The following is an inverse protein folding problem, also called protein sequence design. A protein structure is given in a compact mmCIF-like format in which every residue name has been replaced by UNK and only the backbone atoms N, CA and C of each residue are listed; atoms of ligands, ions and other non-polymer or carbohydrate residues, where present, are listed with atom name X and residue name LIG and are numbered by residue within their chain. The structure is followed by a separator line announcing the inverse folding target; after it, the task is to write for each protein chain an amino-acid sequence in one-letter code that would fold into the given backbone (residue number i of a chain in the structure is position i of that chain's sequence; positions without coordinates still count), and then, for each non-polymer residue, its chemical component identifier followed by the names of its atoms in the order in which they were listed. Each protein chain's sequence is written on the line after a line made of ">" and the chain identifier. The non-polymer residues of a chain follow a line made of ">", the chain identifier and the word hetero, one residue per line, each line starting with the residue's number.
data_IF_971695502070
#
_entry.id   IF_971695502070
#
_cell.length_a   1.000
_cell.length_b   1.000
_cell.length_c   1.000
_cell.angle_alpha   90.00
_cell.angle_beta   90.00
_cell.angle_gamma   90.00
#
_symmetry.space_group_name_H-M   'P 1'
#
loop_
_entity.id
_entity.type
_entity.pdbx_description
1 polymer ?
#
# COMPACT_ATOMS: atom_id res chain seq x y z
N UNK A 1 20.20 -3.70 -5.95
CA UNK A 1 19.96 -2.80 -5.75
C UNK A 1 18.20 -2.41 -6.51
N UNK A 2 17.61 -1.39 -6.23
CA UNK A 2 16.28 -1.14 -6.38
C UNK A 2 15.12 -2.09 -7.38
N UNK A 3 15.89 -2.32 -8.44
CA UNK A 3 14.87 -2.94 -9.02
C UNK A 3 14.60 -4.42 -9.23
N UNK A 4 16.12 -4.92 -8.82
CA UNK A 4 16.26 -6.12 -7.72
C UNK A 4 15.33 -6.36 -6.69
N UNK A 5 15.19 -5.54 -6.47
CA UNK A 5 14.36 -5.54 -4.42
C UNK A 5 13.16 -5.08 -5.28
N UNK A 6 12.51 -4.81 -6.20
CA UNK A 6 11.13 -4.76 -6.56
C UNK A 6 10.35 -5.83 -7.47
N UNK A 7 11.37 -6.37 -8.15
CA UNK A 7 11.25 -7.79 -9.15
C UNK A 7 10.98 -8.67 -7.49
N UNK A 8 11.88 -8.77 -6.61
CA UNK A 8 11.44 -9.96 -5.57
C UNK A 8 10.08 -9.42 -4.66
N UNK A 9 10.08 -7.90 -4.63
CA UNK A 9 8.88 -7.89 -3.67
C UNK A 9 7.33 -8.37 -4.22
N UNK A 10 7.76 -7.90 -6.12
CA UNK A 10 6.23 -8.37 -6.74
C UNK A 10 6.71 -9.89 -6.70
N UNK A 11 7.49 -10.79 -6.67
CA UNK A 11 7.31 -12.10 -6.76
C UNK A 11 6.91 -13.04 -5.60
N UNK A 12 7.53 -12.29 -4.76
CA UNK A 12 7.41 -13.10 -3.33
C UNK A 12 6.90 -12.22 -1.85
N UNK A 13 6.93 -10.93 -2.11
CA UNK A 13 6.88 -10.19 -1.10
C UNK A 13 5.42 -10.37 -0.04
N UNK A 14 4.98 -10.65 0.78
CA UNK A 14 3.97 -10.57 1.89
C UNK A 14 4.21 -10.24 3.08
N UNK A 15 2.95 -9.20 3.54
CA UNK A 15 2.84 -8.70 4.69
C UNK A 15 2.44 -9.56 6.00
N UNK A 16 1.43 -11.00 5.44
CA UNK A 16 1.15 -12.05 6.56
C UNK A 16 1.92 -13.47 6.09
N UNK A 17 1.69 -14.26 6.79
CA UNK A 17 2.17 -15.43 6.71
C UNK A 17 1.16 -15.88 6.01
N UNK A 18 1.98 -16.69 4.32
CA UNK A 18 0.88 -17.80 3.92
C UNK A 18 1.22 -18.84 3.70
N UNK A 19 0.09 -19.69 3.83
CA UNK A 19 0.29 -21.37 3.69
C UNK A 19 1.14 -22.05 3.15
N UNK A 20 1.61 -21.42 1.82
CA UNK A 20 2.46 -22.24 1.15
C UNK A 20 3.65 -20.99 0.93
N UNK A 21 5.09 -21.90 1.53
CA UNK A 21 6.41 -20.89 1.77
C UNK A 21 6.82 -20.23 -0.20
N UNK A 22 7.25 -19.01 0.07
CA UNK A 22 7.59 -18.59 -1.69
C UNK A 22 8.70 -18.20 -1.26
N UNK A 23 9.40 -18.86 -2.51
CA UNK A 23 10.96 -18.71 -2.60
C UNK A 23 11.58 -17.77 -3.99
N UNK A 24 12.55 -17.10 -4.04
CA UNK A 24 13.40 -16.38 -5.50
C UNK A 24 14.20 -16.23 -5.35
N UNK A 25 15.31 -16.88 -6.28
CA UNK A 25 16.70 -16.66 -6.31
C UNK A 25 16.98 -14.80 -6.74
N UNK A 26 18.08 -14.50 -5.86
CA UNK A 26 18.68 -13.05 -6.15
C UNK A 26 19.94 -13.24 -6.40
N UNK A 27 20.73 -12.60 -7.38
CA UNK A 27 22.00 -12.05 -8.11
C UNK A 27 22.55 -10.61 -7.70
N UNK A 28 23.74 -10.97 -6.49
CA UNK A 28 23.86 -9.49 -6.27
C UNK A 28 25.62 -9.79 -6.45
N UNK A 29 26.02 -8.61 -5.67
CA UNK A 29 27.72 -8.25 -5.70
C UNK A 29 27.58 -9.07 -4.22
N UNK A 30 28.47 -10.29 -3.87
CA UNK A 30 28.90 -10.36 -2.45
C UNK A 30 30.04 -9.33 -1.99
N UNK A 31 29.02 -8.81 -0.60
CA UNK A 31 30.42 -7.62 -0.32
C UNK A 31 31.70 -7.66 0.48
N UNK A 32 31.92 -9.26 0.79
CA UNK A 32 33.36 -9.38 1.27
C UNK A 32 34.46 -9.91 0.19
N UNK A 33 33.55 -10.87 -0.90
CA UNK A 33 34.37 -11.18 -1.65
C UNK A 33 34.62 -10.13 -3.27
N UNK A 34 33.86 -9.13 -3.66
CA UNK A 34 33.36 -8.21 -4.71
C UNK A 34 32.77 -9.32 -5.73
N UNK A 35 32.97 -10.15 -5.33
CA UNK A 35 32.72 -10.96 -6.98
C UNK A 35 30.93 -11.34 -7.42
N UNK A 36 30.08 -11.66 -8.32
CA UNK A 36 28.61 -12.10 -8.30
C UNK A 36 28.48 -12.84 -7.50
N UNK A 37 27.04 -13.48 -7.02
CA UNK A 37 26.56 -14.62 -5.86
C UNK A 37 25.30 -14.40 -5.97
N UNK A 38 24.84 -15.58 -6.31
CA UNK A 38 23.07 -15.76 -6.60
C UNK A 38 22.77 -16.41 -4.85
N UNK A 39 21.52 -15.90 -4.17
CA UNK A 39 21.11 -16.18 -2.77
C UNK A 39 19.46 -16.87 -3.05
N UNK A 40 19.29 -17.54 -2.39
CA UNK A 40 17.98 -18.04 -2.14
C UNK A 40 17.29 -17.45 -1.15
N UNK A 41 16.13 -16.48 -1.20
CA UNK A 41 15.50 -15.80 -0.13
C UNK A 41 14.10 -16.34 -0.16
N UNK A 42 13.45 -16.39 0.86
CA UNK A 42 12.12 -17.09 0.96
C UNK A 42 11.15 -15.40 1.55
N UNK A 43 10.06 -15.82 0.95
CA UNK A 43 8.29 -14.74 1.33
C UNK A 43 9.00 -14.65 3.00
N UNK A 44 9.26 -15.03 3.98
CA UNK A 44 9.56 -15.13 5.50
C UNK A 44 10.99 -13.67 5.55
N UNK A 45 11.94 -13.72 4.82
CA UNK A 45 13.41 -13.05 4.63
C UNK A 45 12.50 -11.67 4.28
N UNK A 46 11.77 -11.57 3.52
CA UNK A 46 11.35 -10.55 2.60
C UNK A 46 10.54 -9.86 3.53
N UNK A 47 9.21 -10.90 4.13
CA UNK A 47 8.22 -10.34 5.26
C UNK A 47 9.09 -9.47 6.20
N UNK A 48 10.43 -9.81 6.85
CA UNK A 48 10.98 -9.18 8.14
C UNK A 48 11.71 -7.92 7.37
N UNK A 49 12.33 -8.24 6.20
CA UNK A 49 12.82 -6.96 5.72
C UNK A 49 11.97 -5.81 5.46
N UNK A 50 11.07 -5.92 5.21
CA UNK A 50 9.51 -4.89 4.89
C UNK A 50 8.97 -4.54 6.14
N UNK A 51 8.73 -5.27 7.51
CA UNK A 51 8.34 -5.50 8.24
C UNK A 51 7.87 -4.04 9.15
N UNK A 52 9.09 -2.82 9.14
CA UNK A 52 8.91 -1.40 9.61
C UNK A 52 8.22 -0.63 8.85
N UNK A 53 8.44 -1.00 7.22
CA UNK A 53 7.21 -0.09 6.34
C UNK A 53 5.73 -0.56 6.60
N UNK A 54 5.52 -1.94 6.49
CA UNK A 54 4.48 -2.34 6.86
C UNK A 54 3.61 -1.52 8.33
N UNK A 55 4.85 -1.37 9.23
CA UNK A 55 4.24 -1.37 10.87
C UNK A 55 4.30 0.30 10.58
N UNK A 56 4.70 1.04 9.41
CA UNK A 56 4.25 2.44 9.55
C UNK A 56 3.23 2.56 8.58
N UNK A 57 2.64 1.51 8.00
CA UNK A 57 1.17 2.01 6.96
C UNK A 57 0.06 1.65 8.37
N UNK A 58 0.50 0.40 8.61
CA UNK A 58 -0.46 -0.18 9.61
C UNK A 58 -0.83 0.88 10.66
N UNK A 59 0.17 1.70 11.36
CA UNK A 59 0.25 2.79 12.49
C UNK A 59 -0.67 4.12 12.14
N UNK A 60 -0.14 4.38 11.22
CA UNK A 60 -0.94 5.59 10.11
C UNK A 60 -2.28 5.11 9.95
N UNK A 61 -2.60 4.29 9.66
CA UNK A 61 -4.20 3.98 9.25
C UNK A 61 -4.78 3.84 10.94
N UNK A 62 -4.31 3.27 12.20
CA UNK A 62 -4.49 3.62 13.20
C UNK A 62 -4.78 4.99 13.11
N UNK A 63 -3.91 5.71 13.47
CA UNK A 63 -4.42 6.79 13.70
C UNK A 63 -5.06 8.01 13.52
N UNK A 64 -5.38 7.58 11.83
CA UNK A 64 -6.55 8.19 11.23
C UNK A 64 -7.71 7.71 11.80
N UNK A 65 -7.98 6.31 11.93
CA UNK A 65 -9.60 6.08 12.48
C UNK A 65 -9.53 6.61 14.10
N UNK A 66 -8.54 7.06 14.90
CA UNK A 66 -8.80 7.35 16.07
C UNK A 66 -8.79 8.63 16.46
N UNK A 67 -8.48 9.80 15.34
CA UNK A 67 -9.39 11.46 15.36
C UNK A 67 -10.34 11.28 14.69
N UNK A 68 -10.78 10.28 14.24
CA UNK A 68 -11.71 10.31 13.31
C UNK A 68 -13.44 10.57 14.24
N UNK A 69 -14.13 11.64 13.79
CA UNK A 69 -14.83 11.92 14.53
C UNK A 69 -15.89 10.26 14.92
N UNK A 70 -16.51 10.07 15.96
CA UNK A 70 -17.29 9.27 16.34
C UNK A 70 -18.65 8.28 15.67
N UNK A 71 -19.61 10.12 15.15
CA UNK A 71 -20.47 9.48 14.26
C UNK A 71 -20.05 9.03 12.70
N UNK A 72 -18.61 9.15 12.20
CA UNK A 72 -18.37 8.29 10.76
C UNK A 72 -17.46 7.02 11.15
N UNK A 73 -16.92 6.80 12.62
CA UNK A 73 -16.41 5.57 13.01
C UNK A 73 -17.51 4.55 12.99
N UNK A 74 -18.44 4.67 13.10
CA UNK A 74 -19.44 3.58 13.09
C UNK A 74 -19.72 3.46 11.52
N UNK A 75 -20.03 4.37 10.71
CA UNK A 75 -19.88 3.86 9.13
C UNK A 75 -18.80 3.28 8.81
N UNK A 76 -17.67 3.51 8.82
CA UNK A 76 -16.28 3.17 8.34
C UNK A 76 -16.25 1.94 9.28
N UNK A 77 -16.62 1.06 10.52
CA UNK A 77 -16.79 0.00 10.87
C UNK A 77 -17.83 -0.98 10.53
N UNK A 78 -19.09 -0.26 9.46
CA UNK A 78 -19.97 -0.92 8.67
C UNK A 78 -19.54 -1.34 7.18
N UNK A 79 -18.79 0.39 6.88
CA UNK A 79 -18.13 -0.47 5.41
C UNK A 79 -17.04 -1.15 5.18
N UNK A 80 -16.27 -0.50 5.95
CA UNK A 80 -14.67 -1.15 5.94
C UNK A 80 -13.69 -0.37 5.34
N UNK A 81 -12.51 -0.75 5.34
CA UNK A 81 -11.38 0.32 4.85
C UNK A 81 -11.36 -0.54 3.15
N UNK A 82 -11.23 0.25 2.02
CA UNK A 82 -10.38 -0.30 0.68
C UNK A 82 -9.37 0.18 0.64
N UNK A 83 -8.65 -0.76 -0.13
CA UNK A 83 -7.46 -0.40 -0.23
C UNK A 83 -7.52 -0.27 -1.61
N UNK A 84 -6.32 0.87 -2.25
CA UNK A 84 -6.60 1.40 -4.03
C UNK A 84 -4.96 1.76 -4.05
N UNK A 85 -4.39 1.81 -5.06
CA UNK A 85 -2.94 1.34 -5.55
C UNK A 85 -2.10 0.39 -5.50
N UNK A 86 -0.98 0.14 -6.22
CA UNK A 86 -0.29 -0.91 -6.86
C UNK A 86 0.48 -1.69 -5.28
N UNK A 87 0.81 -0.59 -4.22
CA UNK A 87 1.26 -1.09 -3.04
C UNK A 87 -0.11 -2.13 -2.36
N UNK A 88 -1.34 -2.03 -2.88
CA UNK A 88 -2.35 -3.00 -2.43
C UNK A 88 -2.22 -4.66 -2.87
N UNK A 89 -1.05 -4.53 -3.71
CA UNK A 89 -1.08 -6.12 -4.27
C UNK A 89 -0.14 -7.02 -3.33
N UNK A 90 0.45 -6.29 -2.04
CA UNK A 90 1.51 -7.08 -1.26
C UNK A 90 0.29 -7.81 -0.46
N UNK A 91 0.76 -9.03 -0.74
CA UNK A 91 -0.21 -10.46 0.08
C UNK A 91 -0.17 -10.05 1.41
N UNK A 92 -1.57 -10.30 1.93
CA UNK A 92 -1.70 -10.20 3.16
C UNK A 92 -1.77 -8.99 4.13
N UNK A 93 -1.71 -7.52 2.96
CA UNK A 93 -1.56 -6.37 3.53
C UNK A 93 -3.26 -6.11 4.30
N UNK A 94 -4.08 -6.50 3.35
CA UNK A 94 -5.28 -6.50 4.00
C UNK A 94 -5.92 -7.29 5.50
N UNK A 95 -5.09 -7.93 4.96
CA UNK A 95 -5.25 -9.00 6.74
C UNK A 95 -4.26 -8.40 7.64
N UNK A 96 -3.34 -7.83 7.73
CA UNK A 96 -2.90 -7.46 8.52
C UNK A 96 -3.65 -6.17 9.29
N UNK A 97 -3.95 -5.01 8.14
CA UNK A 97 -4.45 -3.89 8.18
C UNK A 97 -6.29 -4.36 9.21
N UNK A 98 -7.05 -5.60 8.72
CA UNK A 98 -8.09 -5.96 9.64
C UNK A 98 -7.43 -5.95 11.22
N UNK A 99 -6.79 -6.95 10.83
CA UNK A 99 -6.07 -7.65 12.26
C UNK A 99 -5.83 -6.20 13.33
N UNK A 100 -4.85 -5.53 12.92
CA UNK A 100 -4.87 -4.26 13.77
C UNK A 100 -5.60 -2.93 14.04
N UNK A 101 -6.50 -2.67 13.07
CA UNK A 101 -7.51 -2.07 12.85
C UNK A 101 -8.63 -2.57 13.52
N UNK A 102 -8.87 -3.96 13.70
CA UNK A 102 -10.45 -4.36 13.85
C UNK A 102 -11.67 -4.17 12.66
N UNK A 103 -11.07 -3.53 11.65
CA UNK A 103 -12.28 -3.18 10.82
C UNK A 103 -12.01 -3.71 9.32
N UNK A 104 -13.15 -4.51 8.66
CA UNK A 104 -12.59 -5.25 7.58
C UNK A 104 -11.86 -4.50 6.20
N UNK A 105 -11.20 -5.24 5.81
CA UNK A 105 -10.36 -5.08 4.63
C UNK A 105 -10.87 -5.18 3.58
N UNK A 106 -10.69 -4.38 1.97
CA UNK A 106 -11.05 -4.77 0.80
C UNK A 106 -9.57 -4.96 0.05
N UNK A 107 -9.39 -5.35 -0.76
CA UNK A 107 -8.60 -4.56 -2.45
C UNK A 107 -9.75 -4.29 -3.00
N UNK A 108 -9.68 -3.60 -3.57
CA UNK A 108 -10.54 -3.25 -4.90
C UNK A 108 -10.44 -4.24 -5.78
N UNK A 109 -11.20 -3.92 -7.00
CA UNK A 109 -10.50 -5.25 -8.37
C UNK A 109 -9.92 -4.13 -9.48
N UNK A 110 -9.61 -3.08 -9.10
CA UNK A 110 -8.81 -2.66 -10.00
C UNK A 110 -7.92 -1.44 -9.04
N UNK A 111 -7.16 -1.45 -8.39
CA UNK A 111 -6.58 -1.02 -7.73
C UNK A 111 -5.89 0.30 -8.34
N UNK A 112 -4.79 -0.64 -9.03
CA UNK A 112 -3.77 0.10 -10.53
C UNK A 112 -4.60 1.48 -11.05
N UNK A 113 -5.61 1.44 -11.47
CA UNK A 113 -6.13 2.38 -12.32
C UNK A 113 -7.12 3.33 -11.64
N UNK A 114 -7.79 3.05 -10.16
CA UNK A 114 -8.70 3.58 -9.59
C UNK A 114 -8.64 4.77 -9.26
N UNK A 115 -7.41 5.65 -9.03
CA UNK A 115 -6.86 6.91 -8.77
C UNK A 115 -6.91 7.51 -10.34
N UNK A 116 -6.86 7.31 -11.62
CA UNK A 116 -6.86 7.81 -12.73
C UNK A 116 -8.14 7.74 -13.64
N UNK A 117 -9.07 6.58 -13.13
CA UNK A 117 -10.64 6.37 -13.19
C UNK A 117 -11.50 7.10 -12.72
N UNK A 118 -11.16 7.72 -10.89
CA UNK A 118 -11.72 8.81 -10.38
C UNK A 118 -11.41 10.25 -11.15
N UNK A 119 -10.28 10.24 -11.63
CA UNK A 119 -10.26 11.57 -12.45
C UNK A 119 -10.74 12.09 -13.09
N UNK A 120 -11.33 10.81 -13.97
CA UNK A 120 -11.77 10.77 -15.11
C UNK A 120 -13.36 11.03 -14.95
N UNK A 121 -13.71 10.11 -13.96
CA UNK A 121 -15.37 10.50 -13.64
C UNK A 121 -15.53 11.65 -13.26
N UNK A 122 -14.65 12.54 -12.25
CA UNK A 122 -14.66 13.99 -12.03
C UNK A 122 -14.91 14.18 -13.30
N UNK A 123 -14.02 14.69 -14.07
CA UNK A 123 -13.97 15.70 -14.87
C UNK A 123 -14.91 15.65 -16.24
N UNK A 124 -15.99 14.38 -16.37
CA UNK A 124 -17.01 14.39 -16.79
C UNK A 124 -18.41 14.90 -16.10
N UNK A 125 -18.34 15.30 -15.28
CA UNK A 125 -18.95 16.15 -14.40
C UNK A 125 -18.87 17.41 -13.82
N UNK A 126 -19.43 18.64 -14.62
CA UNK A 126 -18.87 19.81 -14.07
C UNK A 126 -19.42 20.37 -12.43
N UNK A 127 -20.08 19.21 -12.05
CA UNK A 127 -20.67 19.84 -10.66
C UNK A 127 -19.70 19.57 -9.52
N UNK A 128 -19.70 17.62 -9.66
CA UNK A 128 -19.21 16.71 -9.29
C UNK A 128 -17.20 17.77 -9.12
N UNK A 129 -16.47 17.96 -10.21
CA UNK A 129 -15.27 18.79 -10.37
C UNK A 129 -15.56 19.61 -9.44
N UNK A 130 -16.34 21.00 -9.65
CA UNK A 130 -16.69 22.00 -8.58
C UNK A 130 -16.22 22.03 -7.66
N UNK A 131 -17.01 21.19 -6.83
CA UNK A 131 -17.02 20.80 -4.95
C UNK A 131 -15.80 19.76 -4.87
N UNK A 132 -15.27 19.10 -6.02
CA UNK A 132 -13.62 18.34 -5.63
C UNK A 132 -12.41 19.33 -5.93
N UNK A 133 -12.82 20.39 -6.20
CA UNK A 133 -11.71 21.46 -6.54
C UNK A 133 -11.72 21.90 -4.91
N UNK A 134 -10.48 22.05 -4.25
CA UNK A 134 -10.41 23.04 -3.18
C UNK A 134 -9.77 24.49 -3.74
N UNK A 135 -10.99 25.35 -2.80
CA UNK A 135 -10.62 26.63 -3.10
C UNK A 135 -8.99 26.82 -2.68
N UNK A 136 -7.93 26.78 -3.18
CA UNK A 136 -6.90 27.67 -3.09
C UNK A 136 -6.60 28.54 -3.43
N UNK A 137 -6.61 29.70 -2.08
CA UNK A 137 -6.62 31.18 -1.93
C UNK A 137 -5.01 31.45 -1.91
N UNK A 138 -4.65 31.01 -3.11
CA UNK A 138 -2.98 31.03 -3.35
C UNK A 138 -2.71 32.63 -3.80
N UNK A 139 -2.04 33.57 -3.72
CA UNK A 139 -1.16 34.68 -4.24
C UNK A 139 -0.72 33.74 -5.19
N UNK A 140 -0.89 34.25 -6.57
CA UNK A 140 0.26 33.45 -7.64
C UNK A 140 1.40 34.42 -7.21
N UNK A 141 2.69 33.53 -7.30
CA UNK A 141 3.71 34.52 -7.32
C UNK A 141 4.51 34.90 -8.23
N UNK A 142 4.68 36.00 -7.55
CA UNK A 142 5.28 37.38 -8.79
C UNK A 142 5.97 36.83 -9.98
N UNK A 143 6.05 37.04 -10.80
CA UNK A 143 6.10 36.52 -12.41
C UNK A 143 7.35 37.43 -12.25
#
# INVERSE_FOLDING_TARGET
>A
GERTAEDVKIAIGSAWKLPETLEASIRGRDLVTGLPREVIVTDADIREAISKSVRTITKATQEVIEITPPELVADIMHRGIFLVGGGSYLRGLDKILEIETKIPVLVVEDPMTAVVRGCGIVLEDVQLLREALVEHEEELPPT
#
